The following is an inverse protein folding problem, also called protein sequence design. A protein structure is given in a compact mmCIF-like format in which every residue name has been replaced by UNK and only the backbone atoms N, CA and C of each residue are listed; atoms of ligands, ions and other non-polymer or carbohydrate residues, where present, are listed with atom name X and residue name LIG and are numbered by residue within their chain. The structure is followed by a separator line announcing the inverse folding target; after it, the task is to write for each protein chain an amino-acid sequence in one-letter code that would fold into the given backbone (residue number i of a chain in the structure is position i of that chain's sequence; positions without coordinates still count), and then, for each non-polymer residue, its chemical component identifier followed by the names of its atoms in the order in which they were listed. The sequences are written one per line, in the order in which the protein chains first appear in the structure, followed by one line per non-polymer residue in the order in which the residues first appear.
data_IF_761343474343
#
_entry.id   IF_761343474343
#
_cell.length_a   1.000
_cell.length_b   1.000
_cell.length_c   1.000
_cell.angle_alpha   90.00
_cell.angle_beta   90.00
_cell.angle_gamma   90.00
#
_symmetry.space_group_name_H-M   'P 1'
#
loop_
_entity.id
_entity.type
_entity.pdbx_description
1 polymer ?
#
# COMPACT_ATOMS: atom_id res chain seq x y z
N UNK A 1 1.40 -1.39 23.49
CA UNK A 1 0.20 -2.60 24.66
C UNK A 1 -0.40 -2.70 23.57
N UNK A 2 -0.48 -4.33 23.81
CA UNK A 2 -1.15 -5.65 22.73
C UNK A 2 -2.20 -5.24 22.76
N UNK A 3 -3.29 -4.87 22.23
CA UNK A 3 -4.48 -5.32 22.23
C UNK A 3 -5.27 -6.07 21.90
N UNK A 4 -5.76 -7.30 22.29
CA UNK A 4 -5.90 -8.56 20.90
C UNK A 4 -8.05 -7.49 21.40
N UNK A 5 -8.01 -7.14 19.95
CA UNK A 5 -9.57 -6.77 20.27
C UNK A 5 -10.34 -8.26 19.82
N UNK A 6 -11.44 -9.02 20.70
CA UNK A 6 -11.73 -10.22 20.20
C UNK A 6 -13.48 -9.33 19.81
N UNK A 7 -14.10 -9.62 18.74
CA UNK A 7 -15.17 -9.62 18.65
C UNK A 7 -16.28 -10.53 19.22
N UNK A 8 -16.92 -9.80 20.20
CA UNK A 8 -17.31 -10.73 20.93
C UNK A 8 -19.38 -11.03 19.55
N UNK A 9 -19.62 -12.38 19.99
CA UNK A 9 -20.91 -11.95 19.22
C UNK A 9 -22.01 -11.61 20.28
N UNK A 10 -22.82 -10.93 19.56
CA UNK A 10 -24.18 -10.65 20.28
C UNK A 10 -25.09 -11.78 20.75
N UNK A 11 -25.26 -12.21 21.92
CA UNK A 11 -25.96 -13.40 21.97
C UNK A 11 -27.79 -12.99 21.85
N UNK A 12 -28.43 -13.17 21.03
CA UNK A 12 -29.82 -13.54 21.29
C UNK A 12 -30.32 -14.41 22.43
N UNK A 13 -30.90 -13.69 22.94
CA UNK A 13 -31.07 -15.16 24.18
C UNK A 13 -32.40 -15.87 23.37
N UNK A 14 -32.34 -17.44 22.62
CA UNK A 14 -33.50 -17.88 22.30
C UNK A 14 -32.86 -19.12 22.61
N UNK A 15 -33.54 -19.80 23.82
CA UNK A 15 -33.31 -21.33 23.67
C UNK A 15 -33.52 -22.63 23.03
N UNK A 16 -32.38 -22.81 22.17
CA UNK A 16 -32.25 -23.87 21.22
C UNK A 16 -30.76 -24.54 21.74
N UNK A 17 -31.07 -26.31 22.31
CA UNK A 17 -29.12 -26.80 22.16
C UNK A 17 -29.26 -27.14 21.06
N UNK A 18 -28.68 -26.71 20.40
CA UNK A 18 -27.61 -26.75 19.17
C UNK A 18 -26.27 -27.36 19.68
N UNK A 19 -25.73 -28.16 19.30
CA UNK A 19 -24.30 -28.60 19.90
C UNK A 19 -23.60 -27.48 19.23
N UNK A 20 -23.26 -27.00 19.96
CA UNK A 20 -22.39 -25.29 19.51
C UNK A 20 -21.15 -25.79 19.70
N UNK A 21 -20.89 -26.18 17.84
CA UNK A 21 -19.20 -26.83 17.39
C UNK A 21 -18.69 -25.22 18.37
N UNK A 22 -17.50 -25.56 18.80
CA UNK A 22 -16.50 -24.18 19.45
C UNK A 22 -16.24 -23.40 18.66
N UNK A 23 -17.04 -22.40 18.16
CA UNK A 23 -16.52 -21.08 17.26
C UNK A 23 -15.67 -20.78 18.31
N UNK A 24 -14.61 -20.99 17.97
CA UNK A 24 -13.11 -20.49 18.57
C UNK A 24 -13.25 -19.07 17.84
N UNK A 25 -13.58 -18.16 17.97
CA UNK A 25 -13.82 -16.66 18.05
C UNK A 25 -11.56 -16.42 17.69
N UNK A 26 -11.33 -16.72 17.17
CA UNK A 26 -9.84 -16.60 16.73
C UNK A 26 -9.58 -15.03 16.70
N UNK A 27 -9.22 -15.21 18.06
CA UNK A 27 -8.20 -13.46 18.61
C UNK A 27 -7.07 -13.07 17.68
N UNK A 28 -7.05 -12.48 16.43
CA UNK A 28 -6.26 -11.94 15.59
C UNK A 28 -5.41 -10.95 16.44
N UNK A 29 -4.13 -10.77 16.15
CA UNK A 29 -3.51 -9.97 16.52
C UNK A 29 -3.54 -8.83 15.21
N UNK A 30 -4.39 -7.60 16.18
CA UNK A 30 -4.69 -6.71 15.72
C UNK A 30 -3.99 -5.45 15.93
N UNK A 31 -3.00 -4.99 15.40
CA UNK A 31 -1.81 -3.91 15.42
C UNK A 31 -3.07 -2.91 14.64
N UNK A 32 -3.13 -2.56 15.91
CA UNK A 32 -3.93 -0.62 15.39
C UNK A 32 -3.47 -0.27 14.56
N UNK A 33 -3.28 -0.31 13.35
CA UNK A 33 -2.48 0.80 12.30
C UNK A 33 -2.99 1.29 11.36
N UNK A 34 -3.29 2.17 11.28
CA UNK A 34 -3.83 3.06 10.25
C UNK A 34 -2.90 3.82 8.98
N UNK A 35 -3.56 2.97 7.82
CA UNK A 35 -3.04 4.04 6.68
C UNK A 35 -2.57 5.14 6.71
N UNK A 36 -1.86 5.88 7.27
CA UNK A 36 -1.03 6.91 8.01
C UNK A 36 0.25 7.07 8.41
N UNK A 37 1.41 7.07 7.18
CA UNK A 37 2.86 7.38 7.59
C UNK A 37 3.55 8.40 7.83
N UNK A 38 4.17 8.66 8.84
CA UNK A 38 5.05 9.92 9.14
C UNK A 38 6.69 9.19 8.83
N UNK A 39 6.75 9.66 7.55
CA UNK A 39 7.75 9.53 6.87
C UNK A 39 9.17 10.16 7.39
N UNK A 40 10.25 9.22 8.06
CA UNK A 40 11.49 10.37 8.42
C UNK A 40 11.87 10.84 7.11
N UNK A 41 12.73 12.16 7.44
CA UNK A 41 13.61 12.77 6.73
C UNK A 41 14.37 11.99 5.47
N UNK A 42 14.61 11.11 6.13
CA UNK A 42 15.64 10.22 5.02
C UNK A 42 14.82 9.61 4.05
N UNK A 43 13.86 9.13 4.47
CA UNK A 43 12.66 8.05 3.94
C UNK A 43 12.02 9.38 2.58
N UNK A 44 11.55 10.68 2.84
CA UNK A 44 10.97 11.46 2.30
C UNK A 44 11.80 12.15 1.43
N UNK A 45 13.32 12.08 1.51
CA UNK A 45 14.22 12.57 0.59
C UNK A 45 13.98 11.36 -1.22
N UNK A 46 13.74 9.92 -0.23
CA UNK A 46 13.36 9.08 -1.97
C UNK A 46 12.14 9.47 -2.72
N UNK A 47 11.41 9.87 -1.99
CA UNK A 47 10.12 10.13 -2.65
C UNK A 47 10.13 11.09 -3.59
N UNK A 48 9.81 10.92 -4.81
CA UNK A 48 10.19 11.97 -6.04
C UNK A 48 8.40 12.21 -6.51
N UNK A 49 8.22 13.56 -6.57
CA UNK A 49 6.66 13.89 -6.31
C UNK A 49 6.17 13.53 -8.14
N UNK A 50 5.26 13.41 -8.17
CA UNK A 50 4.47 12.97 -9.89
C UNK A 50 3.10 13.24 -9.50
N UNK A 51 2.35 13.80 -10.85
CA UNK A 51 1.39 13.43 -11.48
C UNK A 51 0.57 11.89 -12.01
N UNK A 52 -0.54 12.02 -11.34
CA UNK A 52 -1.34 10.57 -11.96
C UNK A 52 -1.88 11.24 -13.61
N UNK A 53 -1.73 10.71 -14.13
CA UNK A 53 -1.84 10.93 -15.69
C UNK A 53 -3.38 9.95 -16.05
N UNK A 54 -3.33 8.57 -15.92
CA UNK A 54 -4.79 8.11 -15.97
C UNK A 54 -4.09 6.59 -15.23
N UNK A 55 -5.06 5.41 -14.51
CA UNK A 55 -4.91 4.65 -14.56
C UNK A 55 -4.93 3.07 -15.55
N UNK A 56 -3.91 2.49 -16.03
CA UNK A 56 -4.31 1.10 -17.23
C UNK A 56 -4.68 0.29 -16.21
N UNK A 57 -4.40 -0.13 -14.95
CA UNK A 57 -5.45 -1.05 -14.64
C UNK A 57 -5.22 -0.39 -13.01
N UNK A 58 -5.65 -1.83 -12.04
CA UNK A 58 -5.72 -1.15 -10.29
C UNK A 58 -4.45 -1.27 -9.86
N UNK A 59 -3.23 -1.32 -10.63
CA UNK A 59 -1.79 -1.04 -9.69
C UNK A 59 -1.07 -0.48 -11.10
N UNK A 60 -1.53 -0.29 -12.40
CA UNK A 60 -0.60 0.33 -12.97
C UNK A 60 -0.85 1.93 -13.45
N UNK A 61 -0.36 2.85 -12.66
CA UNK A 61 -0.87 3.99 -13.42
C UNK A 61 0.31 4.50 -14.06
N UNK A 62 -0.18 5.21 -15.00
CA UNK A 62 0.50 6.33 -15.43
C UNK A 62 1.01 8.12 -15.05
N UNK A 63 2.27 8.39 -14.77
CA UNK A 63 2.15 9.02 -14.29
C UNK A 63 3.85 10.16 -15.04
N UNK A 64 3.49 11.39 -14.28
CA UNK A 64 4.40 11.95 -14.70
C UNK A 64 4.92 13.14 -13.87
N UNK A 65 6.46 12.91 -14.17
CA UNK A 65 7.54 13.06 -12.79
C UNK A 65 7.35 14.70 -12.83
N UNK A 66 7.14 15.29 -11.54
CA UNK A 66 7.47 17.11 -11.54
C UNK A 66 9.05 17.14 -12.18
N UNK A 67 9.18 17.79 -13.02
CA UNK A 67 10.54 18.16 -14.04
C UNK A 67 11.58 18.93 -12.90
N UNK A 68 12.99 18.40 -13.05
CA UNK A 68 13.69 19.26 -11.95
C UNK A 68 13.31 20.80 -11.88
N UNK A 69 12.64 21.54 -12.66
CA UNK A 69 12.34 22.85 -12.40
C UNK A 69 11.64 23.74 -11.52
N UNK A 70 10.59 22.22 -11.62
CA UNK A 70 8.96 22.59 -10.91
C UNK A 70 9.47 21.68 -9.52
N UNK A 71 10.47 20.92 -9.56
CA UNK A 71 11.34 20.35 -8.29
C UNK A 71 11.94 21.85 -7.40
N UNK A 72 12.44 22.03 -8.12
CA UNK A 72 13.28 23.37 -7.26
C UNK A 72 12.44 24.55 -6.75
N UNK A 73 11.20 24.79 -7.94
CA UNK A 73 9.91 25.95 -7.75
C UNK A 73 9.41 25.48 -6.07
N UNK A 74 9.03 23.92 -6.25
CA UNK A 74 8.40 23.71 -4.98
C UNK A 74 9.03 23.57 -3.83
N UNK A 75 10.51 23.10 -4.03
CA UNK A 75 11.69 23.24 -2.82
C UNK A 75 11.82 24.86 -2.23
N UNK A 76 11.69 25.90 -3.28
CA UNK A 76 12.06 27.15 -2.82
C UNK A 76 10.76 28.15 -2.56
N UNK A 77 9.25 27.61 -3.11
CA UNK A 77 8.21 27.32 -2.54
C UNK A 77 7.86 27.24 -0.65
N UNK A 78 8.48 25.82 -0.57
CA UNK A 78 8.34 25.49 0.90
C UNK A 78 9.34 26.12 1.46
N UNK A 79 10.42 26.28 1.42
CA UNK A 79 11.55 26.96 2.08
C UNK A 79 10.48 28.65 2.41
N UNK A 80 10.41 29.13 1.05
CA UNK A 80 9.69 30.52 1.45
C UNK A 80 8.58 30.51 2.32
N UNK A 81 7.68 29.67 2.57
CA UNK A 81 6.63 29.25 3.00
C UNK A 81 7.08 29.06 4.75
N UNK A 82 8.03 28.20 5.00
CA UNK A 82 8.82 28.30 6.40
C UNK A 82 9.35 29.18 6.86
N UNK A 83 9.77 30.07 6.29
CA UNK A 83 10.48 31.20 6.19
C UNK A 83 9.29 32.64 6.60
N UNK A 84 8.55 32.09 6.00
CA UNK A 84 6.80 32.91 6.35
C UNK A 84 6.47 32.84 7.77
N UNK A 85 6.30 31.37 8.26
CA UNK A 85 5.58 30.95 9.08
C UNK A 85 6.62 31.67 10.40
N UNK A 86 7.86 31.49 10.09
CA UNK A 86 8.72 32.24 11.45
C UNK A 86 9.20 33.85 11.03
N UNK A 87 8.30 34.25 10.50
CA UNK A 87 8.49 35.76 9.85
C UNK A 87 7.17 36.57 10.94
N UNK A 88 6.18 35.57 11.27
CA UNK A 88 4.74 36.42 11.33
C UNK A 88 4.51 36.53 12.72
N UNK A 89 5.96 37.21 13.66
CA UNK A 89 5.78 37.81 14.70
C UNK A 89 5.97 39.08 14.62
N UNK A 90 7.39 39.38 13.13
CA UNK A 90 7.40 40.71 13.01
C UNK A 90 7.23 41.48 11.92
N UNK A 91 6.40 41.93 11.78
CA UNK A 91 5.10 43.73 10.91
C UNK A 91 5.87 43.73 9.90
N UNK A 92 4.99 44.34 9.02
CA UNK A 92 4.56 45.31 7.95
C UNK A 92 6.22 45.68 7.57
N UNK A 93 6.37 45.99 6.20
CA UNK A 93 5.80 47.09 4.89
C UNK A 93 6.58 46.41 3.56
N UNK A 94 5.85 46.44 2.62
CA UNK A 94 6.38 47.37 1.53
C UNK A 94 7.17 46.43 0.38
N UNK A 95 6.29 46.33 -0.81
CA UNK A 95 6.96 46.35 -2.01
C UNK A 95 7.41 45.06 -3.20
N UNK A 96 6.60 45.62 -3.78
CA UNK A 96 6.80 44.50 -5.40
C UNK A 96 7.68 44.43 -6.52
N UNK A 97 8.14 43.49 -6.88
CA UNK A 97 8.95 43.58 -7.80
C UNK A 97 8.82 42.47 -9.33
N UNK A 98 7.70 42.57 -10.30
CA UNK A 98 7.70 41.73 -11.47
C UNK A 98 9.17 40.58 -12.22
N UNK A 99 9.08 39.48 -12.49
CA UNK A 99 9.76 38.98 -13.59
C UNK A 99 9.26 37.99 -14.17
N UNK A 100 9.19 38.37 -15.36
CA UNK A 100 8.74 37.18 -16.89
C UNK A 100 10.00 35.83 -17.17
N UNK A 101 9.22 34.65 -16.68
CA UNK A 101 10.08 33.57 -17.12
C UNK A 101 9.44 32.82 -18.29
N UNK A 102 10.60 32.78 -19.61
CA UNK A 102 9.89 32.53 -20.96
C UNK A 102 9.77 30.83 -21.03
N UNK A 103 8.51 30.06 -21.26
CA UNK A 103 8.43 28.62 -21.14
C UNK A 103 9.04 28.08 -22.25
N UNK A 104 10.01 26.95 -21.78
CA UNK A 104 10.64 25.69 -22.08
C UNK A 104 9.64 24.99 -22.07
N UNK A 105 9.01 24.41 -23.30
CA UNK A 105 8.22 23.09 -24.01
C UNK A 105 8.69 21.94 -23.14
N UNK A 106 9.00 21.38 -21.59
CA UNK A 106 9.56 20.09 -21.77
C UNK A 106 8.48 18.87 -22.32
N UNK A 107 8.82 18.44 -23.08
CA UNK A 107 8.15 16.99 -23.71
C UNK A 107 7.89 16.10 -22.45
N UNK A 108 6.61 16.16 -21.49
CA UNK A 108 6.76 14.93 -20.79
C UNK A 108 6.53 13.75 -21.04
N UNK A 109 7.85 12.84 -20.90
CA UNK A 109 7.91 11.40 -21.12
C UNK A 109 6.71 10.67 -19.80
N UNK A 110 5.82 9.95 -20.97
CA UNK A 110 5.06 9.34 -20.33
C UNK A 110 5.37 8.30 -19.38
N UNK A 111 5.01 7.89 -18.10
CA UNK A 111 6.01 7.01 -17.67
C UNK A 111 5.33 5.73 -16.82
N UNK A 112 5.01 4.40 -16.85
CA UNK A 112 3.90 3.94 -16.39
C UNK A 112 4.66 3.37 -15.35
N UNK A 113 4.39 3.30 -14.35
CA UNK A 113 4.67 2.64 -12.93
C UNK A 113 3.91 1.58 -12.78
N UNK A 114 4.73 0.59 -12.27
CA UNK A 114 3.92 -1.09 -11.37
C UNK A 114 4.26 -0.64 -10.34
N UNK A 115 2.94 -1.11 -9.34
CA UNK A 115 2.66 -0.79 -7.70
C UNK A 115 3.47 -1.69 -7.24
N UNK A 116 4.48 -1.08 -6.27
CA UNK A 116 5.51 -2.70 -5.52
C UNK A 116 4.53 -3.29 -4.37
N UNK A 117 4.76 -4.78 -3.66
CA UNK A 117 4.62 -5.24 -2.84
C UNK A 117 2.90 -5.38 -3.08
N UNK A 118 2.12 -5.30 -3.94
CA UNK A 118 1.08 -5.96 -4.60
C UNK A 118 0.52 -6.46 -5.61
N UNK A 119 -0.19 -6.72 -6.16
CA UNK A 119 -0.56 -7.59 -7.54
C UNK A 119 -2.48 -7.68 -7.38
N UNK A 120 -3.00 -7.09 -8.68
CA UNK A 120 -4.32 -6.73 -8.76
C UNK A 120 -4.71 -7.77 -9.98
N UNK A 121 -5.91 -8.49 -9.85
CA UNK A 121 -6.59 -8.87 -10.97
C UNK A 121 -6.15 -8.18 -12.18
N UNK A 122 -6.00 -8.41 -13.50
CA UNK A 122 -5.78 -7.90 -14.80
C UNK A 122 -6.96 -8.25 -15.71
N UNK A 123 -7.26 -6.84 -16.68
CA UNK A 123 -8.11 -7.00 -17.12
C UNK A 123 -7.69 -7.81 -19.04
N UNK A 124 -6.37 -7.68 -19.08
CA UNK A 124 -5.55 -8.35 -19.84
C UNK A 124 -4.21 -8.66 -20.23
N UNK A 125 -3.85 -9.80 -19.89
CA UNK A 125 -2.36 -10.22 -19.48
C UNK A 125 -2.02 -10.36 -21.65
N UNK A 126 -1.15 -10.00 -21.32
CA UNK A 126 -0.17 -10.27 -23.20
C UNK A 126 0.05 -10.74 -23.85
N UNK A 127 0.19 -12.15 -23.13
CA UNK A 127 0.69 -13.39 -23.44
C UNK A 127 -0.79 -14.58 -23.10
N UNK A 128 -1.65 -14.43 -22.56
CA UNK A 128 -3.13 -14.94 -22.33
C UNK A 128 -4.17 -14.82 -23.09
N UNK A 129 -4.02 -12.98 -23.33
CA UNK A 129 -5.29 -12.59 -23.96
C UNK A 129 -6.69 -11.63 -22.92
N UNK A 130 -7.52 -11.21 -23.11
CA UNK A 130 -8.56 -10.46 -22.31
C UNK A 130 -8.41 -11.74 -21.29
N UNK A 131 -9.04 -11.03 -19.90
CA UNK A 131 -9.55 -11.85 -18.87
C UNK A 131 -11.48 -11.94 -18.81
N UNK A 132 -11.93 -13.26 -18.64
CA UNK A 132 -12.89 -13.39 -18.95
C UNK A 132 -13.42 -13.92 -17.26
N UNK A 133 -14.95 -13.81 -16.73
CA UNK A 133 -15.28 -14.14 -15.65
C UNK A 133 -15.09 -13.66 -14.44
N UNK A 134 -15.00 -13.91 -13.18
CA UNK A 134 -14.56 -13.33 -11.85
C UNK A 134 -13.19 -12.10 -12.40
N UNK A 135 -12.57 -12.94 -12.98
CA UNK A 135 -11.21 -12.17 -12.86
C UNK A 135 -11.38 -10.74 -13.47
N UNK A 136 -12.25 -11.01 -14.61
CA UNK A 136 -12.57 -9.19 -14.88
C UNK A 136 -13.26 -8.27 -14.30
N UNK A 137 -14.59 -9.26 -13.84
CA UNK A 137 -14.92 -8.12 -12.85
C UNK A 137 -14.47 -7.51 -11.85
N UNK A 138 -13.00 -8.57 -11.01
CA UNK A 138 -12.51 -7.82 -10.25
C UNK A 138 -11.36 -6.67 -10.56
N UNK A 139 -10.82 -6.88 -11.63
CA UNK A 139 -10.19 -6.36 -12.50
C UNK A 139 -11.15 -4.91 -12.44
N UNK A 140 -12.18 -4.76 -12.94
CA UNK A 140 -12.70 -3.44 -13.34
C UNK A 140 -13.21 -2.88 -11.92
N UNK A 141 -13.23 -3.82 -10.84
CA UNK A 141 -13.70 -3.10 -9.47
C UNK A 141 -12.29 -2.31 -9.27
N UNK A 142 -11.27 -3.29 -9.12
CA UNK A 142 -10.09 -2.99 -8.83
C UNK A 142 -9.56 -1.29 -9.59
N UNK A 143 -9.71 -1.36 -10.91
CA UNK A 143 -9.26 -0.29 -11.59
C UNK A 143 -10.26 0.83 -11.00
N UNK A 144 -11.29 0.81 -10.65
CA UNK A 144 -12.27 1.93 -10.44
C UNK A 144 -12.11 2.58 -9.07
N UNK A 145 -11.61 1.47 -8.65
CA UNK A 145 -11.46 2.30 -6.87
C UNK A 145 -9.56 2.43 -6.71
N UNK A 146 -9.10 2.37 -7.91
CA UNK A 146 -7.57 3.23 -7.90
C UNK A 146 -7.88 4.31 -8.27
N UNK A 147 -8.75 4.54 -9.59
CA UNK A 147 -9.06 6.40 -10.09
C UNK A 147 -9.81 6.66 -9.06
N UNK A 148 -10.97 6.60 -8.21
CA UNK A 148 -11.39 6.52 -7.09
C UNK A 148 -10.87 7.67 -5.95
N UNK A 149 -10.16 6.04 -5.55
CA UNK A 149 -8.67 7.24 -4.28
C UNK A 149 -7.81 7.89 -4.73
N UNK A 150 -7.50 7.62 -6.21
CA UNK A 150 -6.75 8.63 -6.17
C UNK A 150 -7.10 9.13 -7.73
N UNK A 151 -7.50 10.21 -8.63
CA UNK A 151 -8.28 10.71 -9.61
C UNK A 151 -6.59 10.87 -10.26
N UNK A 152 -7.42 11.30 -11.69
CA UNK A 152 -6.36 11.89 -12.29
C UNK A 152 -6.50 12.89 -12.00
N UNK A 153 -4.85 13.91 -12.48
CA UNK A 153 -4.39 14.98 -11.75
C UNK A 153 -4.00 15.07 -10.23
N UNK A 154 -4.14 13.99 -9.66
CA UNK A 154 -3.48 14.08 -8.21
C UNK A 154 -2.34 14.19 -7.68
N UNK A 155 -1.62 14.50 -7.34
CA UNK A 155 -0.45 14.35 -6.78
C UNK A 155 -0.31 12.99 -6.15
N UNK A 156 0.93 12.84 -6.44
CA UNK A 156 1.59 11.49 -5.59
C UNK A 156 2.49 11.71 -5.37
N UNK A 157 3.16 10.63 -4.66
CA UNK A 157 4.82 10.56 -4.17
C UNK A 157 5.01 9.06 -4.36
N UNK A 158 5.95 8.89 -5.38
CA UNK A 158 6.95 7.82 -5.65
C UNK A 158 8.30 7.12 -5.00
N UNK A 159 8.25 6.26 -4.51
CA UNK A 159 9.09 5.87 -3.58
C UNK A 159 9.72 4.65 -4.98
N UNK A 160 10.80 5.55 -5.69
CA UNK A 160 11.80 4.35 -7.08
C UNK A 160 12.33 3.17 -6.26
N UNK A 161 12.18 2.35 -6.72
CA UNK A 161 13.38 0.99 -6.34
C UNK A 161 14.39 0.53 -7.47
N UNK A 162 13.54 1.58 -8.66
CA UNK A 162 15.13 2.00 -8.96
C UNK A 162 15.47 -0.01 -10.46
N UNK A 163 14.17 -0.02 -10.25
CA UNK A 163 13.90 -1.48 -11.03
C UNK A 163 12.90 -1.41 -12.25
N UNK A 164 12.93 -2.16 -12.87
CA UNK A 164 11.68 -1.65 -13.97
C UNK A 164 11.45 -3.25 -14.51
N UNK A 165 9.88 -3.77 -14.43
CA UNK A 165 9.43 -4.52 -15.21
C UNK A 165 8.35 -4.50 -16.39
N UNK A 166 9.13 -4.82 -17.61
CA UNK A 166 9.48 -4.86 -18.62
C UNK A 166 9.47 -3.17 -19.24
N UNK A 167 8.93 -2.29 -19.68
CA UNK A 167 8.44 -1.07 -19.82
C UNK A 167 8.20 -0.37 -18.81
N UNK A 168 7.85 -0.25 -17.48
CA UNK A 168 7.60 0.03 -16.45
C UNK A 168 7.99 0.22 -15.23
N UNK A 169 8.48 1.53 -14.84
CA UNK A 169 9.21 1.19 -13.16
C UNK A 169 8.34 0.88 -12.33
N UNK A 170 9.39 0.22 -11.03
CA UNK A 170 8.69 -0.51 -10.03
C UNK A 170 9.22 0.37 -8.79
N UNK A 171 8.07 0.55 -7.96
CA UNK A 171 8.13 1.92 -7.01
C UNK A 171 6.74 1.83 -6.28
N UNK A 172 6.61 2.14 -4.72
CA UNK A 172 5.85 2.62 -3.95
C UNK A 172 5.26 3.79 -3.87
N UNK A 173 3.58 3.62 -4.32
CA UNK A 173 3.02 4.83 -4.05
C UNK A 173 2.55 5.58 -2.82
N UNK A 174 2.46 7.25 -2.44
CA UNK A 174 1.99 7.40 -1.13
C UNK A 174 1.64 9.16 -1.98
N UNK A 175 0.12 9.21 -1.28
CA UNK A 175 -0.39 10.51 -1.43
C UNK A 175 -1.08 10.91 -0.35
N UNK A 176 -1.36 11.86 -0.08
CA UNK A 176 -2.58 13.14 0.70
C UNK A 176 -3.65 12.90 0.34
N UNK A 177 -4.86 12.48 1.24
CA UNK A 177 -6.25 12.34 0.58
C UNK A 177 -6.69 13.85 0.90
N UNK A 178 -5.75 15.36 1.81
CA UNK A 178 -6.12 15.96 2.03
C UNK A 178 -4.51 16.66 1.94
N UNK A 179 -4.23 17.71 0.91
CA UNK A 179 -3.11 18.68 1.22
C UNK A 179 -2.70 19.07 2.71
N UNK A 180 -2.94 19.13 3.05
CA UNK A 180 -3.32 20.04 4.77
C UNK A 180 -2.65 18.96 5.63
N UNK A 181 -2.74 17.36 5.19
CA UNK A 181 -2.53 16.20 6.17
C UNK A 181 -0.56 16.10 6.44
N UNK A 182 -0.23 16.07 7.68
CA UNK A 182 0.97 15.97 7.80
C UNK A 182 1.51 14.34 7.35
N UNK A 183 0.80 13.79 7.72
CA UNK A 183 1.14 12.12 7.21
C UNK A 183 0.62 11.40 5.82
N UNK A 184 1.43 10.93 5.15
CA UNK A 184 1.41 10.20 4.06
C UNK A 184 0.10 8.78 4.18
N UNK A 185 -0.56 7.97 2.75
CA UNK A 185 -1.02 7.30 2.86
C UNK A 185 -0.55 6.29 1.97
N UNK A 186 -0.15 5.33 2.22
CA UNK A 186 0.07 3.77 0.80
C UNK A 186 -0.84 3.51 0.28
N UNK A 187 -1.09 3.51 -1.04
CA UNK A 187 -1.94 2.47 -2.18
C UNK A 187 -2.27 1.91 -2.18
N UNK A 188 -0.69 0.97 -1.47
CA UNK A 188 -0.55 -0.28 -1.30
C UNK A 188 -1.85 -1.07 -0.59
N UNK A 189 -1.61 -0.38 0.79
CA UNK A 189 -2.20 -1.03 1.67
C UNK A 189 -3.50 -0.49 1.49
N UNK A 190 -4.05 0.77 1.33
CA UNK A 190 -5.49 0.81 0.73
C UNK A 190 -6.21 -0.10 -0.05
N UNK A 191 -5.52 -0.48 -0.94
CA UNK A 191 -6.27 -0.97 -2.24
C UNK A 191 -6.35 -2.73 -1.69
N UNK A 192 -5.32 -3.00 -0.47
CA UNK A 192 -5.41 -4.45 -0.12
C UNK A 192 -6.49 -4.44 1.21
N UNK A 193 -6.66 -3.26 1.91
CA UNK A 193 -7.47 -3.25 2.69
C UNK A 193 -9.06 -3.23 2.05
N UNK A 194 -9.13 -2.90 0.72
CA UNK A 194 -10.26 -2.75 -0.18
C UNK A 194 -10.53 -4.23 -0.39
N UNK A 195 -9.66 -5.24 -0.15
CA UNK A 195 -9.79 -6.20 -1.05
C UNK A 195 -9.66 -6.73 -2.44
N UNK A 196 -9.15 -5.25 -2.97
CA UNK A 196 -8.67 -4.98 -4.61
C UNK A 196 -7.20 -6.09 -5.05
N UNK A 197 -6.60 -6.36 -3.85
CA UNK A 197 -5.21 -6.48 -4.20
C UNK A 197 -4.91 -7.59 -3.29
N UNK A 198 -3.73 -8.84 -3.50
CA UNK A 198 -3.41 -9.56 -2.73
C UNK A 198 -2.02 -8.76 -2.54
N UNK A 199 -1.13 -8.79 -1.21
CA UNK A 199 -0.34 -8.85 -0.78
C UNK A 199 0.79 -9.52 -1.21
N UNK A 200 1.85 -9.14 -2.09
CA UNK A 200 3.08 -9.53 -3.18
C UNK A 200 4.05 -9.62 -2.28
N UNK A 201 5.12 -10.73 -1.71
CA UNK A 201 6.48 -10.24 -1.40
C UNK A 201 7.61 -10.35 -1.95
N UNK A 202 7.86 -11.28 -2.98
CA UNK A 202 8.82 -11.20 -3.89
C UNK A 202 9.93 -11.86 -2.43
N UNK A 203 11.17 -11.87 -2.88
CA UNK A 203 12.44 -12.10 -2.40
C UNK A 203 12.63 -10.86 -1.54
N UNK A 204 11.56 -9.75 -0.64
CA UNK A 204 11.76 -9.13 -0.07
C UNK A 204 11.61 -8.91 1.53
N UNK A 205 10.55 -9.51 1.57
CA UNK A 205 10.35 -10.29 3.17
C UNK A 205 11.52 -10.25 3.97
N UNK A 206 12.14 -11.15 3.52
CA UNK A 206 13.54 -10.90 4.63
C UNK A 206 13.79 -9.75 5.17
N UNK A 207 13.49 -8.45 4.17
CA UNK A 207 14.30 -7.12 4.89
C UNK A 207 13.25 -6.83 6.05
N UNK A 208 12.17 -7.32 5.88
CA UNK A 208 11.00 -6.93 6.91
C UNK A 208 11.43 -7.31 8.80
N UNK A 209 12.51 -8.53 8.47
CA UNK A 209 13.82 -9.35 9.57
C UNK A 209 14.94 -8.67 10.34
N UNK A 210 15.11 -7.54 9.06
CA UNK A 210 16.78 -6.95 9.28
C UNK A 210 16.17 -5.51 9.39
N UNK A 211 16.83 -5.28 10.66
CA UNK A 211 16.81 -3.72 10.95
C UNK A 211 17.71 -3.05 10.13
N UNK A 212 18.85 -3.48 9.97
CA UNK A 212 19.75 -2.74 8.77
C UNK A 212 19.60 -2.37 7.62
N UNK A 213 19.17 -3.32 6.83
CA UNK A 213 18.64 -3.33 5.54
C UNK A 213 16.90 -2.23 5.35
N UNK A 214 16.51 -2.04 6.62
CA UNK A 214 14.85 -1.24 6.35
C UNK A 214 15.14 -0.08 5.59
N UNK A 215 15.77 0.91 5.91
CA UNK A 215 15.51 2.10 5.48
C UNK A 215 14.91 2.17 3.92
N UNK A 216 15.60 0.95 2.90
CA UNK A 216 15.91 1.50 1.66
C UNK A 216 14.71 0.73 1.15
N UNK A 217 13.75 -0.25 1.56
CA UNK A 217 12.65 -0.51 0.96
C UNK A 217 11.29 -0.08 1.66
N UNK A 218 10.29 0.06 0.62
CA UNK A 218 9.16 0.19 1.13
C UNK A 218 8.99 -0.20 1.96
N UNK A 219 8.41 -1.52 1.90
CA UNK A 219 7.45 -2.64 2.92
C UNK A 219 8.29 -2.61 4.10
N UNK A 220 9.79 -2.65 4.76
CA UNK A 220 10.00 -2.27 5.69
C UNK A 220 9.15 -1.26 6.58
N UNK A 221 8.46 -0.22 5.74
CA UNK A 221 7.79 0.61 5.95
C UNK A 221 6.14 0.23 6.57
N UNK A 222 5.70 -0.07 5.64
CA UNK A 222 3.95 -0.50 5.07
C UNK A 222 4.16 -1.76 5.25
N UNK A 223 4.66 -2.64 5.52
CA UNK A 223 4.52 -4.19 5.33
C UNK A 223 3.78 -4.59 6.48
N UNK A 224 3.84 -4.25 7.79
CA UNK A 224 3.01 -4.50 8.39
C UNK A 224 1.56 -4.24 8.49
N UNK A 225 1.14 -2.86 8.21
CA UNK A 225 0.03 -2.23 7.94
C UNK A 225 -0.67 -3.10 6.49
N UNK A 226 0.06 -3.18 5.76
CA UNK A 226 0.18 -4.50 4.47
C UNK A 226 -0.85 -5.74 5.09
N UNK A 227 -0.05 -6.05 5.50
CA UNK A 227 -0.26 -7.50 6.49
C UNK A 227 -1.72 -7.32 7.13
N UNK A 228 -1.77 -5.94 8.26
CA UNK A 228 -3.33 -6.10 8.92
C UNK A 228 -4.60 -5.81 7.77
N UNK A 229 -4.17 -5.28 6.43
CA UNK A 229 -5.02 -4.99 5.81
C UNK A 229 -5.02 -6.63 5.09
N UNK A 230 -4.36 -7.15 4.72
CA UNK A 230 -4.61 -8.42 3.96
C UNK A 230 -5.39 -9.01 4.86
N UNK A 231 -5.44 -9.34 6.17
CA UNK A 231 -6.12 -9.97 7.48
C UNK A 231 -7.49 -9.76 7.40
N UNK A 232 -7.78 -8.05 7.61
CA UNK A 232 -9.06 -7.37 7.37
C UNK A 232 -9.55 -8.23 6.11
N UNK A 233 -9.25 -7.31 5.17
CA UNK A 233 -10.32 -7.73 3.62
C UNK A 233 -10.39 -9.66 3.82
N UNK A 234 -9.48 -10.07 4.19
CA UNK A 234 -9.90 -11.68 4.26
C UNK A 234 -10.81 -12.51 4.88
N UNK A 235 -10.60 -11.86 5.98
CA UNK A 235 -11.09 -12.08 7.23
C UNK A 235 -13.19 -11.76 6.94
N UNK A 236 -12.83 -10.39 6.81
CA UNK A 236 -14.49 -9.45 5.76
C UNK A 236 -14.97 -10.14 4.79
N UNK A 237 -13.86 -11.35 3.82
CA UNK A 237 -14.67 -11.68 2.84
C UNK A 237 -14.92 -10.60 1.88
N UNK A 238 -13.92 -9.42 1.58
CA UNK A 238 -14.10 -8.53 0.84
C UNK A 238 -13.48 -8.72 -0.79
N UNK A 239 -14.83 -8.46 -1.54
CA UNK A 239 -14.08 -8.64 -2.96
C UNK A 239 -13.39 -9.61 -3.29
N UNK A 240 -12.25 -9.67 -3.54
CA UNK A 240 -11.16 -11.18 -4.33
C UNK A 240 -11.12 -12.13 -2.92
N UNK A 241 -11.76 -12.14 -2.09
CA UNK A 241 -12.07 -12.81 -1.06
C UNK A 241 -13.66 -13.46 -1.01
N UNK A 242 -14.05 -12.81 -1.68
CA UNK A 242 -15.80 -13.43 -1.47
C UNK A 242 -16.05 -14.75 -2.19
N UNK A 243 -15.81 -15.07 -3.18
CA UNK A 243 -15.86 -15.73 -4.18
C UNK A 243 -16.03 -17.34 -4.19
N UNK A 244 -15.61 -17.71 -2.66
CA UNK A 244 -15.28 -18.88 -1.74
C UNK A 244 -15.45 -18.98 -0.60
N UNK A 245 -16.01 -19.95 0.54
CA UNK A 245 -15.55 -19.90 2.06
C UNK A 245 -14.20 -20.31 2.22
N UNK A 246 -13.27 -20.96 1.16
CA UNK A 246 -11.91 -21.21 1.42
C UNK A 246 -11.27 -20.18 0.58
N UNK A 247 -10.71 -19.03 0.96
CA UNK A 247 -9.94 -17.74 0.31
C UNK A 247 -8.81 -18.22 -0.68
N UNK A 248 -8.29 -19.56 -0.51
CA UNK A 248 -7.15 -19.63 -1.25
C UNK A 248 -7.91 -20.00 -3.02
N UNK A 249 -9.38 -20.96 -3.06
CA UNK A 249 -10.22 -21.40 -3.68
C UNK A 249 -10.64 -19.89 -3.97
N UNK A 250 -11.20 -18.98 -3.81
CA UNK A 250 -11.55 -17.72 -4.10
C UNK A 250 -10.55 -16.73 -4.52
N UNK A 251 -9.00 -16.77 -4.49
CA UNK A 251 -8.20 -16.20 -5.19
C UNK A 251 -7.80 -17.16 -6.52
N UNK A 252 -7.83 -18.01 -6.80
CA UNK A 252 -8.11 -19.37 -7.48
C UNK A 252 -8.90 -18.80 -8.87
N UNK A 253 -9.93 -18.68 -8.31
CA UNK A 253 -11.35 -18.39 -8.98
C UNK A 253 -11.24 -17.13 -9.76
N UNK A 254 -10.21 -16.26 -9.01
CA UNK A 254 -10.00 -14.17 -9.54
C UNK A 254 -9.22 -14.55 -10.06
N UNK A 255 -7.94 -15.40 -9.62
CA UNK A 255 -6.80 -15.10 -10.54
C UNK A 255 -6.06 -16.01 -11.71
N UNK A 256 -7.13 -16.34 -12.38
CA UNK A 256 -7.00 -17.61 -13.23
C UNK A 256 -5.94 -17.62 -14.45
N UNK A 257 -5.96 -16.22 -15.35
CA UNK A 257 -4.79 -16.46 -16.02
C UNK A 257 -3.93 -16.24 -15.39
N UNK A 258 -3.16 -15.36 -14.76
CA UNK A 258 -2.17 -15.66 -14.00
C UNK A 258 -1.43 -16.79 -12.88
N UNK A 259 -2.47 -17.00 -12.27
CA UNK A 259 -2.03 -17.56 -11.26
C UNK A 259 -1.77 -16.70 -10.31
N UNK A 260 -2.34 -16.71 -8.88
CA UNK A 260 -2.68 -16.23 -7.22
C UNK A 260 -0.98 -16.08 -6.95
N UNK A 261 -0.20 -15.42 -6.29
CA UNK A 261 1.03 -15.80 -5.92
C UNK A 261 1.24 -15.94 -4.58
N UNK A 262 1.54 -17.44 -4.61
CA UNK A 262 1.21 -17.74 -2.86
C UNK A 262 2.04 -17.26 -1.63
N UNK A 263 3.51 -16.13 -1.98
CA UNK A 263 3.77 -15.50 -0.84
C UNK A 263 2.75 -14.67 -0.40
N UNK A 264 1.85 -13.84 -0.88
CA UNK A 264 0.35 -13.52 0.26
C UNK A 264 0.30 -14.25 1.09
N UNK A 265 0.42 -15.59 1.10
CA UNK A 265 0.04 -16.23 2.64
C UNK A 265 1.07 -15.75 3.72
N UNK A 266 2.17 -15.27 3.06
CA UNK A 266 2.84 -14.62 4.37
C UNK A 266 2.57 -13.73 5.16
N UNK A 267 1.84 -12.78 4.31
CA UNK A 267 0.95 -11.52 5.30
C UNK A 267 -0.11 -11.88 6.06
N UNK A 268 -0.73 -13.43 6.31
CA UNK A 268 -1.88 -13.68 7.00
C UNK A 268 -1.26 -14.12 8.56
N UNK A 269 -2.43 -13.71 9.40
CA UNK A 269 -2.19 -14.24 10.77
C UNK A 269 -2.29 -16.02 10.66
N UNK A 270 -1.63 -16.18 11.83
CA UNK A 270 -1.55 -17.77 11.61
C UNK A 270 -2.89 -18.33 12.20
N UNK A 271 -3.79 -17.70 12.99
CA UNK A 271 -4.86 -17.95 13.19
C UNK A 271 -5.96 -18.27 12.20
N UNK A 272 -5.85 -17.78 10.72
CA UNK A 272 -6.56 -18.02 9.98
C UNK A 272 -6.71 -18.86 8.95
N UNK A 273 -5.91 -20.25 9.57
CA UNK A 273 -5.84 -21.68 9.27
C UNK A 273 -5.36 -22.08 7.54
N UNK A 274 -4.60 -20.90 6.90
CA UNK A 274 -3.61 -20.54 6.00
C UNK A 274 -1.82 -20.03 6.89
N UNK A 275 -1.14 -21.06 7.38
CA UNK A 275 0.03 -20.59 8.05
C UNK A 275 0.99 -20.78 6.90
N UNK A 276 1.55 -19.14 6.54
CA UNK A 276 2.81 -19.59 5.84
C UNK A 276 3.43 -20.85 5.83
N UNK A 277 3.72 -21.58 7.16
CA UNK A 277 4.51 -22.75 7.15
C UNK A 277 3.71 -23.98 6.55
N UNK A 278 2.08 -23.86 7.02
CA UNK A 278 1.84 -25.07 5.79
C UNK A 278 1.84 -24.83 3.95
N UNK A 279 1.91 -23.69 3.78
CA UNK A 279 2.17 -23.41 2.61
C UNK A 279 3.50 -23.29 1.76
N UNK A 280 4.52 -23.47 3.25
CA UNK A 280 6.06 -23.89 2.63
C UNK A 280 6.90 -22.47 2.58
N UNK A 281 6.02 -21.40 3.12
CA UNK A 281 6.36 -19.92 2.59
C UNK A 281 7.44 -19.37 3.41
N UNK A 282 7.91 -19.92 4.90
CA UNK A 282 8.48 -19.97 5.85
C UNK A 282 8.01 -19.06 6.83
N UNK A 283 8.44 -18.15 7.64
CA UNK A 283 7.67 -16.97 8.85
C UNK A 283 6.43 -16.39 8.27
N UNK A 284 5.48 -16.12 8.74
CA UNK A 284 4.88 -14.72 8.57
C UNK A 284 5.23 -13.22 9.25
N UNK A 285 4.80 -12.33 8.70
CA UNK A 285 5.21 -11.22 8.76
C UNK A 285 5.34 -10.72 10.01
N UNK A 286 4.36 -10.63 10.48
CA UNK A 286 4.32 -10.98 12.60
C UNK A 286 5.73 -11.14 12.84
N UNK A 287 5.76 -12.97 12.83
CA UNK A 287 6.82 -13.38 13.47
C UNK A 287 8.40 -12.84 13.13
N UNK A 288 8.50 -12.25 12.05
CA UNK A 288 9.85 -11.23 11.42
C UNK A 288 9.46 -10.05 12.08
N UNK A 289 8.35 -9.34 12.57
CA UNK A 289 8.23 -8.51 13.29
C UNK A 289 8.61 -8.15 14.76
N UNK A 290 8.14 -9.10 15.39
CA UNK A 290 8.29 -9.93 16.42
C UNK A 290 9.70 -10.01 17.14
N UNK A 291 10.60 -10.83 15.70
CA UNK A 291 11.70 -10.97 15.67
C UNK A 291 12.56 -9.53 15.50
N UNK A 292 12.20 -8.66 14.65
CA UNK A 292 12.74 -7.34 14.82
C UNK A 292 12.67 -6.27 16.18
N UNK A 293 11.33 -6.44 16.52
CA UNK A 293 11.64 -5.57 17.91
C UNK A 293 12.07 -6.14 19.20
N UNK A 294 12.24 -7.33 18.78
CA UNK A 294 13.35 -8.46 19.82
C UNK A 294 14.66 -7.92 19.58
N UNK A 295 15.19 -7.99 18.90
CA UNK A 295 16.90 -7.56 18.43
C UNK A 295 16.94 -5.75 18.53
N UNK A 296 16.27 -5.06 18.43
CA UNK A 296 16.39 -3.83 18.62
C UNK A 296 15.94 -3.36 20.20
N UNK A 297 15.41 -3.83 21.22
CA UNK A 297 15.71 -3.89 22.52
C UNK A 297 16.66 -4.68 22.61
N UNK A 298 17.44 -5.47 22.28
CA UNK A 298 18.75 -5.78 22.38
C UNK A 298 20.06 -5.07 22.60
N UNK A 299 19.92 -4.18 21.26
CA UNK A 299 20.83 -2.76 21.12
C UNK A 299 20.70 -1.47 21.61
N UNK A 300 19.37 -1.42 22.14
CA UNK A 300 19.37 -0.32 23.31
C UNK A 300 19.81 -0.66 24.49
N UNK A 301 20.08 -1.98 24.96
CA UNK A 301 20.68 -2.43 26.99
C UNK A 301 21.83 -2.31 26.86
#
# INVERSE_FOLDING_TARGET
MKGFSCSRPGYLTGLLLLAVAPILTACTRDYTTKNEFQLTTAQQAKLKPATIEYWRDGDTPEINYASEERRKEAEQKSKENAKKEDKKEEKKTEDSQDSSSASTQVRSSKHGLRIYGIDTPEKHVSSKGDSTGDEKIEAEKASNYAEKLIPKGSTVWVWSLNTYSYDREVGALFFKSNPKQTFFQSFEVAMVEAGHAIPIAGTGLNLIADPELSADDPLSVIGLQLANAANKAYNAKINIWSHDTDGYRSLTAVYKLRGADISWTRFLDEANGYSSASAGTGASLYQLWDQRQAKLAQKGS
#
